data_IF_972898007095
#
_entry.id   IF_972898007095
#
_cell.length_a   1.000
_cell.length_b   1.000
_cell.length_c   1.000
_cell.angle_alpha   90.00
_cell.angle_beta   90.00
_cell.angle_gamma   90.00
#
_symmetry.space_group_name_H-M   'P 1'
#
loop_
_entity.id
_entity.type
_entity.pdbx_description
1 polymer ?
#
# COMPACT_ATOMS: atom_id res chain seq x y z
N UNK A 1 12.41 -1.32 -29.51
CA UNK A 1 11.59 -0.53 -28.58
C UNK A 1 11.03 -1.12 -28.35
N UNK A 2 10.48 -1.43 -26.93
CA UNK A 2 9.23 -2.36 -26.46
C UNK A 2 8.07 -1.65 -27.06
N UNK A 3 6.92 -1.99 -27.20
CA UNK A 3 5.26 -1.14 -27.68
C UNK A 3 4.76 -1.42 -26.28
N UNK A 4 4.70 -0.36 -25.40
CA UNK A 4 3.73 -0.25 -24.04
C UNK A 4 1.93 -0.36 -24.30
N UNK A 5 1.97 0.04 -25.49
CA UNK A 5 0.40 -0.43 -25.75
C UNK A 5 0.00 -1.78 -26.00
N UNK A 6 1.33 -2.63 -26.30
CA UNK A 6 0.64 -4.15 -26.83
C UNK A 6 0.79 -4.96 -24.83
N UNK A 7 1.44 -4.16 -24.12
CA UNK A 7 1.26 -4.73 -22.83
C UNK A 7 0.14 -5.40 -22.50
N UNK A 8 0.28 -6.51 -22.08
CA UNK A 8 -1.35 -7.16 -21.21
C UNK A 8 -1.59 -6.45 -19.92
N UNK A 9 -2.57 -6.13 -19.85
CA UNK A 9 -3.46 -5.27 -18.91
C UNK A 9 -3.35 -4.01 -19.49
N UNK A 10 -2.87 -3.67 -20.62
CA UNK A 10 -3.25 -1.84 -21.02
C UNK A 10 -3.81 -2.97 -22.74
N UNK A 11 -3.12 -3.71 -22.97
CA UNK A 11 -4.35 -4.31 -24.26
C UNK A 11 -4.74 -6.03 -23.76
N UNK A 12 -5.93 -6.12 -23.48
CA UNK A 12 -6.18 -7.19 -23.05
C UNK A 12 -6.80 -7.63 -21.83
N UNK A 13 -7.42 -8.15 -21.05
CA UNK A 13 -7.73 -8.29 -19.63
C UNK A 13 -6.57 -9.44 -18.95
N UNK A 14 -6.10 -9.01 -17.97
CA UNK A 14 -5.04 -9.95 -17.05
C UNK A 14 -5.84 -10.99 -16.65
N UNK A 15 -6.86 -11.21 -16.18
CA UNK A 15 -7.29 -12.08 -15.42
C UNK A 15 -7.85 -13.38 -16.28
N UNK A 16 -7.36 -13.25 -17.39
CA UNK A 16 -8.13 -13.98 -18.84
C UNK A 16 -6.49 -14.89 -19.18
N UNK A 17 -5.51 -14.54 -18.49
CA UNK A 17 -4.33 -14.87 -19.12
C UNK A 17 -4.50 -16.52 -18.66
N UNK A 18 -3.60 -17.22 -18.82
CA UNK A 18 -3.83 -18.87 -18.58
C UNK A 18 -2.56 -19.30 -17.49
N UNK A 19 -1.90 -18.22 -17.25
CA UNK A 19 -1.16 -18.05 -16.14
C UNK A 19 -2.16 -17.98 -14.62
N UNK A 20 -2.93 -17.42 -14.91
CA UNK A 20 -4.08 -17.23 -13.75
C UNK A 20 -5.36 -17.98 -13.46
N UNK A 21 -5.36 -18.84 -14.57
CA UNK A 21 -6.51 -19.60 -14.38
C UNK A 21 -6.99 -20.75 -13.78
N UNK A 22 -5.85 -20.54 -12.36
CA UNK A 22 -6.26 -21.04 -11.17
C UNK A 22 -6.84 -20.44 -10.33
N UNK A 23 -6.85 -18.72 -10.68
CA UNK A 23 -7.30 -17.68 -9.28
C UNK A 23 -8.68 -17.27 -9.81
N UNK A 24 -9.15 -17.99 -8.35
CA UNK A 24 -10.71 -17.20 -8.04
C UNK A 24 -10.57 -15.90 -7.88
N UNK A 25 -10.85 -14.83 -9.12
CA UNK A 25 -10.34 -12.98 -8.17
C UNK A 25 -11.66 -12.61 -7.53
N UNK A 26 -13.08 -13.02 -7.42
CA UNK A 26 -13.74 -12.88 -6.52
C UNK A 26 -13.45 -13.13 -5.14
N UNK A 27 -12.99 -14.11 -4.87
CA UNK A 27 -12.70 -14.89 -3.42
C UNK A 27 -11.29 -14.26 -2.90
N UNK A 28 -10.26 -14.38 -4.11
CA UNK A 28 -9.15 -13.12 -3.65
C UNK A 28 -9.28 -12.15 -3.32
N UNK A 29 -10.00 -11.26 -4.01
CA UNK A 29 -10.86 -9.59 -3.45
C UNK A 29 -11.22 -9.52 -2.17
N UNK A 30 -12.03 -10.62 -1.60
CA UNK A 30 -12.76 -10.91 -0.69
C UNK A 30 -11.78 -11.15 0.56
N UNK A 31 -10.85 -11.43 0.48
CA UNK A 31 -9.53 -12.09 0.79
C UNK A 31 -9.90 -13.35 1.92
N UNK A 32 -10.70 -14.11 0.97
CA UNK A 32 -10.95 -15.36 1.02
C UNK A 32 -10.18 -16.47 0.91
N UNK A 33 -9.01 -16.23 0.14
CA UNK A 33 -7.73 -17.14 -0.34
C UNK A 33 -6.77 -16.60 0.72
N UNK A 34 -6.20 -17.87 1.23
CA UNK A 34 -4.94 -17.60 2.19
C UNK A 34 -3.88 -17.14 1.28
N UNK A 35 -3.08 -16.44 2.37
CA UNK A 35 -1.68 -16.46 1.51
C UNK A 35 -0.56 -17.18 1.52
N UNK A 36 0.21 -17.82 0.33
CA UNK A 36 0.97 -18.64 0.56
C UNK A 36 2.24 -18.84 1.00
N UNK A 37 2.13 -17.95 1.94
CA UNK A 37 3.30 -17.43 3.10
C UNK A 37 2.45 -17.07 4.26
N UNK A 38 2.46 -17.40 5.22
CA UNK A 38 1.99 -16.59 6.50
C UNK A 38 3.02 -15.81 7.20
N UNK A 39 3.01 -14.58 7.06
CA UNK A 39 4.28 -13.83 8.37
C UNK A 39 3.79 -14.46 9.54
N UNK A 40 5.52 -15.10 10.43
CA UNK A 40 4.62 -14.87 11.41
C UNK A 40 4.71 -13.66 12.14
N UNK A 41 3.43 -13.14 12.87
CA UNK A 41 3.46 -12.38 13.90
C UNK A 41 4.72 -11.63 14.56
N UNK A 42 4.90 -10.55 14.17
CA UNK A 42 5.71 -9.33 14.72
C UNK A 42 5.76 -9.44 16.16
N UNK A 43 6.51 -10.18 17.14
CA UNK A 43 6.29 -10.34 18.58
C UNK A 43 6.36 -8.06 18.68
N UNK A 44 6.55 -7.67 19.73
CA UNK A 44 6.29 -6.76 19.81
C UNK A 44 7.81 -5.99 19.81
N UNK A 45 8.84 -6.81 19.76
CA UNK A 45 10.53 -6.89 19.41
C UNK A 45 10.46 -6.70 17.71
N UNK A 46 9.96 -7.40 17.10
CA UNK A 46 9.83 -7.89 15.67
C UNK A 46 9.99 -6.38 14.82
N UNK A 47 8.67 -5.35 15.21
CA UNK A 47 9.16 -4.39 14.76
C UNK A 47 10.12 -3.48 14.77
N UNK A 48 11.15 -3.85 15.55
CA UNK A 48 12.66 -3.27 15.57
C UNK A 48 13.62 -3.65 13.90
N UNK A 49 13.02 -5.18 13.84
CA UNK A 49 13.69 -5.62 12.64
C UNK A 49 13.13 -5.25 11.05
N UNK A 50 12.29 -4.30 10.72
CA UNK A 50 12.14 -3.50 9.94
C UNK A 50 12.89 -2.65 9.95
N UNK A 51 14.37 -1.99 10.10
CA UNK A 51 15.18 -1.39 10.37
C UNK A 51 16.00 -1.32 8.95
N UNK A 52 15.26 -0.72 8.19
CA UNK A 52 15.38 0.36 7.00
C UNK A 52 15.35 1.63 8.27
N UNK A 53 16.77 2.08 8.31
CA UNK A 53 17.04 3.73 8.97
C UNK A 53 16.19 4.01 8.96
N UNK A 54 16.22 4.26 10.84
CA UNK A 54 15.59 4.90 11.91
C UNK A 54 14.69 6.16 11.05
N UNK A 55 13.58 6.36 10.63
CA UNK A 55 13.31 7.30 10.43
C UNK A 55 12.76 8.57 11.28
N UNK A 56 13.79 8.58 12.13
CA UNK A 56 13.71 9.39 13.67
C UNK A 56 14.11 10.76 13.11
N UNK A 57 14.87 10.78 12.78
CA UNK A 57 15.89 12.00 11.65
C UNK A 57 15.12 12.58 10.92
N UNK A 58 14.20 11.83 10.30
CA UNK A 58 13.19 12.40 9.12
C UNK A 58 12.24 13.16 9.94
N UNK A 59 11.36 12.82 11.09
CA UNK A 59 10.95 13.26 12.30
C UNK A 59 11.04 14.09 13.00
N UNK A 60 12.75 14.73 12.95
CA UNK A 60 12.70 15.82 13.89
C UNK A 60 12.26 17.09 13.46
N UNK A 61 10.93 17.38 13.18
CA UNK A 61 10.00 18.39 12.87
C UNK A 61 10.76 19.54 14.01
N UNK A 62 12.03 20.85 13.12
CA UNK A 62 12.42 21.77 13.80
C UNK A 62 11.06 22.91 14.12
N UNK A 63 11.26 23.40 14.49
CA UNK A 63 10.43 24.55 14.71
C UNK A 63 11.13 25.91 13.78
N UNK A 64 10.54 25.69 12.67
CA UNK A 64 10.68 26.51 11.29
C UNK A 64 9.84 27.76 11.98
N UNK A 65 10.77 29.05 11.82
CA UNK A 65 10.16 30.31 11.69
C UNK A 65 9.74 30.60 10.34
N UNK A 66 9.57 30.13 9.42
CA UNK A 66 9.18 30.42 8.47
C UNK A 66 7.43 30.81 8.03
N UNK A 67 6.57 31.49 7.38
CA UNK A 67 5.34 31.81 7.24
C UNK A 67 4.70 30.36 6.85
N UNK A 68 3.97 29.53 8.19
CA UNK A 68 3.25 28.03 7.16
C UNK A 68 2.03 28.52 5.81
N UNK A 69 2.56 28.00 5.11
CA UNK A 69 1.82 27.80 4.12
C UNK A 69 0.82 26.96 4.00
N UNK A 70 -0.47 27.71 4.16
CA UNK A 70 -1.41 26.27 3.84
C UNK A 70 -1.55 25.80 2.88
N UNK A 71 -1.49 24.29 2.92
CA UNK A 71 -1.90 23.91 1.93
C UNK A 71 -3.27 23.13 1.97
N UNK A 72 -4.12 23.85 0.63
CA UNK A 72 -5.79 23.65 0.84
C UNK A 72 -5.74 22.16 0.48
N UNK A 73 -6.88 21.31 1.21
CA UNK A 73 -7.03 20.23 0.60
C UNK A 73 -6.15 19.18 1.35
N UNK A 74 -5.41 19.34 1.84
CA UNK A 74 -4.47 18.37 3.04
C UNK A 74 -5.08 17.61 3.81
N UNK A 75 -6.57 18.11 4.34
CA UNK A 75 -7.16 17.63 5.44
C UNK A 75 -7.88 16.29 5.04
N UNK A 76 -7.99 15.65 5.10
CA UNK A 76 -8.81 14.50 5.27
C UNK A 76 -9.15 13.17 6.46
N UNK A 77 -10.05 12.98 6.62
CA UNK A 77 -10.79 11.83 7.70
C UNK A 77 -11.74 11.04 7.14
N UNK A 78 -11.30 9.69 7.72
CA UNK A 78 -12.30 8.71 6.51
C UNK A 78 -13.27 8.90 7.71
N UNK A 79 -14.70 8.47 6.80
CA UNK A 79 -16.09 8.22 7.08
C UNK A 79 -16.24 7.53 8.44
N UNK A 80 -15.49 6.29 8.19
CA UNK A 80 -15.68 5.56 9.50
C UNK A 80 -15.27 6.05 10.80
N UNK A 81 -14.43 7.48 10.57
CA UNK A 81 -13.92 7.51 11.94
C UNK A 81 -14.91 9.10 12.18
N UNK A 82 -16.08 9.71 11.70
CA UNK A 82 -16.46 10.67 11.78
C UNK A 82 -18.29 10.42 12.87
N UNK A 83 -18.16 9.23 13.18
CA UNK A 83 -19.27 9.40 14.23
C UNK A 83 -18.75 8.58 15.45
N UNK A 84 -17.36 8.15 16.05
CA UNK A 84 -17.12 7.59 17.04
C UNK A 84 -17.23 8.78 18.47
#
# INVERSE_FOLDING_TARGET
MKEPHRRLGVYGDIRYHPFYSSINWVELEQKKIPPPFQLTEPSSEDVTKCTGKRLSSFLEINESTEKIHNIPDLSYIGSSWQNE
#
